data_IF_719168058827
#
_entry.id   IF_719168058827
#
_cell.length_a   1.000
_cell.length_b   1.000
_cell.length_c   1.000
_cell.angle_alpha   90.00
_cell.angle_beta   90.00
_cell.angle_gamma   90.00
#
_symmetry.space_group_name_H-M   'P 1'
#
loop_
_entity.id
_entity.type
_entity.pdbx_description
1 polymer ?
#
# COMPACT_ATOMS: atom_id res chain seq x y z
N UNK A 1 -7.64 15.18 4.39
CA UNK A 1 -6.53 13.87 3.94
C UNK A 1 -6.91 12.98 3.37
N UNK A 2 -5.83 12.37 3.02
CA UNK A 2 -5.74 11.19 1.86
C UNK A 2 -5.67 9.85 2.56
N UNK A 3 -6.34 8.82 2.20
CA UNK A 3 -5.81 7.42 2.47
C UNK A 3 -5.59 6.59 0.92
N UNK A 4 -4.16 6.34 0.74
CA UNK A 4 -3.42 5.52 -0.50
C UNK A 4 -3.64 3.95 -0.08
N UNK A 5 -4.05 3.19 -0.75
CA UNK A 5 -3.64 1.93 -0.55
C UNK A 5 -2.62 1.67 -1.70
N UNK A 6 -1.55 0.58 -1.41
CA UNK A 6 -1.03 0.12 -1.83
C UNK A 6 -1.62 -1.37 -1.98
N UNK A 7 -0.68 -1.93 -3.31
CA UNK A 7 -0.70 -3.32 -3.73
C UNK A 7 0.45 -3.89 -3.05
N UNK A 8 0.15 -5.62 -2.64
CA UNK A 8 1.50 -6.31 -2.66
C UNK A 8 2.32 -6.26 -4.59
N UNK A 9 3.42 -5.88 -4.38
CA UNK A 9 4.44 -6.41 -5.07
C UNK A 9 4.42 -7.88 -5.09
N UNK A 10 3.77 -8.61 -5.93
CA UNK A 10 3.74 -10.19 -6.04
C UNK A 10 5.25 -10.46 -5.70
N UNK A 11 5.16 -11.04 -4.45
CA UNK A 11 6.81 -11.81 -3.76
C UNK A 11 6.97 -12.59 -4.93
N UNK A 12 8.24 -12.80 -6.04
CA UNK A 12 8.53 -14.05 -6.28
C UNK A 12 8.33 -14.89 -5.63
N UNK A 13 7.28 -16.10 -6.08
CA UNK A 13 6.94 -16.94 -5.36
C UNK A 13 8.69 -17.64 -4.63
N UNK A 14 9.47 -17.65 -3.91
CA UNK A 14 10.76 -18.35 -2.98
C UNK A 14 9.58 -19.92 -3.73
N UNK A 15 10.71 -20.58 -4.46
CA UNK A 15 10.13 -22.31 -4.71
C UNK A 15 10.35 -22.90 -3.54
N UNK A 16 9.09 -23.42 -3.47
CA UNK A 16 8.82 -24.81 -2.36
C UNK A 16 9.89 -25.70 -2.59
N UNK A 17 10.85 -26.02 -1.99
CA UNK A 17 11.91 -26.91 -1.70
C UNK A 17 13.04 -26.32 -1.05
N UNK A 18 12.49 -26.56 0.47
CA UNK A 18 13.65 -27.24 1.17
C UNK A 18 13.07 -27.48 2.59
N UNK A 19 13.00 -29.00 2.64
CA UNK A 19 12.73 -29.47 4.26
C UNK A 19 13.43 -29.18 5.07
N UNK A 20 13.28 -28.33 6.26
CA UNK A 20 13.84 -27.64 7.05
C UNK A 20 12.81 -27.84 8.40
N UNK A 21 12.70 -28.23 9.19
CA UNK A 21 11.65 -28.84 10.34
C UNK A 21 11.65 -27.91 11.32
N UNK A 22 10.10 -27.40 11.54
CA UNK A 22 9.59 -26.60 13.01
C UNK A 22 10.60 -25.75 13.16
N UNK A 23 10.27 -24.34 12.78
CA UNK A 23 10.18 -23.13 13.02
C UNK A 23 9.09 -22.47 12.95
N UNK A 24 8.33 -21.73 13.80
CA UNK A 24 7.26 -20.84 13.50
C UNK A 24 7.73 -19.95 12.82
N UNK A 25 7.20 -20.26 11.15
CA UNK A 25 7.45 -18.85 10.43
C UNK A 25 5.59 -17.93 10.25
N UNK A 26 5.85 -17.32 11.70
CA UNK A 26 4.48 -16.78 11.71
C UNK A 26 4.61 -16.06 10.28
N UNK A 27 3.60 -16.27 9.42
CA UNK A 27 2.88 -15.70 8.23
C UNK A 27 3.41 -14.08 8.48
N UNK A 28 3.61 -13.54 7.61
CA UNK A 28 4.09 -12.03 7.37
C UNK A 28 3.06 -11.70 6.33
N UNK A 29 1.74 -12.20 6.81
CA UNK A 29 0.70 -12.03 5.54
C UNK A 29 0.11 -10.49 6.09
N UNK A 30 -0.10 -10.31 5.18
CA UNK A 30 -0.67 -8.73 5.05
C UNK A 30 0.46 -7.20 5.38
N UNK A 31 1.27 -7.05 5.99
CA UNK A 31 1.36 -5.73 6.66
C UNK A 31 0.43 -4.27 5.92
N UNK A 32 -0.25 -3.70 6.44
CA UNK A 32 -1.15 -2.93 6.53
C UNK A 32 -0.56 -1.92 5.19
N UNK A 33 -1.07 -2.16 3.67
CA UNK A 33 -0.15 -1.29 3.06
C UNK A 33 -0.94 -0.19 2.87
N UNK A 34 -1.70 0.71 3.69
CA UNK A 34 -2.27 1.64 3.51
C UNK A 34 -1.61 2.98 4.31
N UNK A 35 -1.40 3.87 3.74
CA UNK A 35 -0.88 5.51 3.56
C UNK A 35 -2.03 6.50 4.21
N UNK A 36 -1.74 7.02 5.12
CA UNK A 36 -2.82 8.40 5.35
C UNK A 36 -2.15 9.63 4.77
N UNK A 37 -2.56 10.40 4.57
CA UNK A 37 -1.71 11.61 3.94
C UNK A 37 -2.27 12.96 4.54
N UNK A 38 -1.56 13.76 5.06
CA UNK A 38 -2.59 14.76 5.79
C UNK A 38 -2.36 16.16 5.02
N UNK A 39 -3.12 16.89 5.55
CA UNK A 39 -2.27 18.35 5.30
C UNK A 39 -2.69 18.77 3.86
N UNK A 40 -3.25 18.38 3.10
CA UNK A 40 -3.55 18.61 1.49
C UNK A 40 -4.50 19.31 1.33
N UNK A 41 -4.04 20.47 0.06
CA UNK A 41 -4.36 21.46 -0.35
C UNK A 41 -5.68 21.28 -0.94
N UNK A 42 -6.91 21.87 -1.46
CA UNK A 42 -8.01 22.04 -1.83
C UNK A 42 -7.94 21.41 -3.48
N UNK A 43 -6.74 21.91 -3.87
CA UNK A 43 -6.41 21.35 -4.86
C UNK A 43 -5.71 20.30 -6.04
N UNK A 44 -5.28 19.74 -4.35
CA UNK A 44 -4.79 18.12 -4.63
C UNK A 44 -5.97 17.15 -5.09
N UNK A 45 -5.56 16.50 -6.03
CA UNK A 45 -6.57 15.94 -6.86
C UNK A 45 -5.81 13.88 -6.25
N UNK A 46 -7.06 12.86 -6.33
CA UNK A 46 -6.54 11.86 -6.48
C UNK A 46 -5.42 10.93 -7.36
N UNK A 47 -5.75 11.75 -8.50
CA UNK A 47 -5.05 11.15 -9.79
C UNK A 47 -3.29 11.86 -9.49
N UNK A 48 -3.09 13.08 -8.67
CA UNK A 48 -1.61 13.19 -7.99
C UNK A 48 -1.28 12.29 -7.11
N UNK A 49 -2.09 12.30 -6.39
CA UNK A 49 -1.39 11.37 -5.12
C UNK A 49 -1.30 10.03 -5.86
N UNK A 50 -2.13 9.45 -6.70
CA UNK A 50 -1.86 8.11 -6.98
C UNK A 50 -0.93 8.24 -7.91
N UNK A 51 -0.30 9.41 -8.53
CA UNK A 51 0.93 9.29 -9.93
C UNK A 51 2.06 8.78 -8.60
N UNK A 52 1.89 10.04 -7.59
CA UNK A 52 3.24 9.97 -7.17
C UNK A 52 3.50 8.57 -6.26
N UNK A 53 3.08 8.37 -5.77
CA UNK A 53 2.34 6.54 -5.09
C UNK A 53 3.41 5.43 -5.55
N UNK A 54 2.79 5.74 -7.44
CA UNK A 54 3.14 4.75 -8.15
C UNK A 54 4.34 4.61 -8.34
N UNK A 55 4.66 5.67 -7.97
CA UNK A 55 6.34 5.78 -8.57
C UNK A 55 7.90 4.81 -6.95
N UNK A 56 6.57 4.77 -6.01
CA UNK A 56 7.14 3.71 -4.92
C UNK A 56 6.51 2.12 -5.22
N UNK A 57 5.89 2.03 -5.50
CA UNK A 57 5.15 0.79 -5.83
C UNK A 57 3.56 1.09 -6.67
N UNK A 58 3.47 -0.10 -6.54
CA UNK A 58 1.42 -0.27 -7.65
C UNK A 58 0.41 0.29 -6.49
N UNK A 59 -0.11 1.19 -6.88
CA UNK A 59 -1.58 1.61 -6.23
C UNK A 59 -2.50 0.99 -6.19
N UNK A 60 -3.23 0.35 -5.25
CA UNK A 60 -4.37 0.22 -5.54
C UNK A 60 -5.78 0.94 -5.69
N UNK A 61 -6.00 2.33 -5.06
CA UNK A 61 -6.35 3.12 -5.04
C UNK A 61 -6.15 4.34 -4.12
N UNK A 62 -6.50 5.52 -4.12
CA UNK A 62 -6.69 6.58 -3.14
C UNK A 62 -8.00 7.72 -3.04
N UNK A 63 -8.40 7.58 -1.62
CA UNK A 63 -9.59 8.29 -1.32
C UNK A 63 -9.07 9.73 -0.94
N UNK A 64 -9.37 10.88 -1.38
CA UNK A 64 -9.50 12.35 -0.50
C UNK A 64 -10.48 12.11 0.16
N UNK A 65 -10.61 12.59 1.40
CA UNK A 65 -11.63 13.20 2.37
C UNK A 65 -11.35 14.78 2.65
N UNK A 66 -12.47 15.43 2.16
CA UNK A 66 -12.55 17.08 2.61
C UNK A 66 -13.32 17.18 3.31
N UNK A 67 -13.00 18.27 4.94
CA UNK A 67 -14.39 18.52 5.52
C UNK A 67 -15.40 19.47 4.39
N UNK A 68 -16.55 19.22 4.69
CA UNK A 68 -17.63 19.66 4.06
C UNK A 68 -17.01 21.50 4.35
N UNK A 69 -16.96 22.47 3.77
CA UNK A 69 -17.27 23.63 4.09
C UNK A 69 -18.29 24.05 5.14
#
# INVERSE_FOLDING_TARGET
>A
MATVYMSEFADDETPASFDYGDSEIMSEESHPRTLYVGNLDASVSEDLVCALFSQIGPVKGCKIIREPP
#
